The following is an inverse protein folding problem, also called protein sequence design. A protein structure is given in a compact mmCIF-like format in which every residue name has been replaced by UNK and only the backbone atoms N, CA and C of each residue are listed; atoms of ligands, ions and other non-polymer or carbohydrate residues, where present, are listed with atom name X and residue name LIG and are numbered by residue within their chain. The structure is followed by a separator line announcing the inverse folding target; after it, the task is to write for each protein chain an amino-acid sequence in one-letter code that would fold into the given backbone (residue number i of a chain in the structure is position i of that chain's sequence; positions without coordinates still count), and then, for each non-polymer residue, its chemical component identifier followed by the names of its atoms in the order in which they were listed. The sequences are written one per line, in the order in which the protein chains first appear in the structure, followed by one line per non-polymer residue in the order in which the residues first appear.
data_IF_632016471224
#
_entry.id   IF_632016471224
#
_cell.length_a   1.000
_cell.length_b   1.000
_cell.length_c   1.000
_cell.angle_alpha   90.00
_cell.angle_beta   90.00
_cell.angle_gamma   90.00
#
_symmetry.space_group_name_H-M   'P 1'
#
loop_
_entity.id
_entity.type
_entity.pdbx_description
1 polymer ?
#
# COMPACT_ATOMS: atom_id res chain seq x y z
N UNK A 1 15.85 -8.58 4.96
CA UNK A 1 14.50 -8.10 3.93
C UNK A 1 14.44 -6.63 3.80
N UNK A 2 14.53 -5.75 3.11
CA UNK A 2 13.71 -4.70 3.14
C UNK A 2 12.56 -4.25 3.63
N UNK A 3 12.96 -3.18 4.69
CA UNK A 3 11.78 -2.63 5.45
C UNK A 3 10.73 -2.97 4.77
N UNK A 4 10.36 -1.82 3.82
CA UNK A 4 8.80 -1.72 2.76
C UNK A 4 8.54 -2.78 2.19
N UNK A 5 9.52 -3.41 1.38
CA UNK A 5 9.19 -4.81 1.19
C UNK A 5 8.44 -5.98 1.69
N UNK A 6 9.01 -6.25 3.27
CA UNK A 6 8.27 -6.36 4.16
C UNK A 6 6.91 -6.29 4.74
N UNK A 7 6.99 -4.82 4.97
CA UNK A 7 5.37 -4.44 4.91
C UNK A 7 4.69 -4.79 3.69
N UNK A 8 4.69 -4.41 2.19
CA UNK A 8 3.91 -5.33 1.46
C UNK A 8 3.68 -6.51 1.48
N UNK A 9 4.87 -7.40 1.99
CA UNK A 9 4.46 -9.05 2.11
C UNK A 9 3.26 -9.11 3.34
N UNK A 10 3.62 -8.62 4.22
CA UNK A 10 2.56 -8.57 5.48
C UNK A 10 1.37 -8.44 5.53
N UNK A 11 1.52 -7.53 5.17
CA UNK A 11 -0.29 -6.72 5.01
C UNK A 11 -0.74 -7.19 3.62
N UNK A 12 -0.12 -7.33 2.65
CA UNK A 12 -1.08 -7.71 0.98
C UNK A 12 -0.72 -8.56 0.51
N UNK A 13 0.49 -9.37 1.10
CA UNK A 13 0.98 -11.23 0.50
C UNK A 13 1.70 -10.38 -0.62
N UNK A 14 1.62 -9.64 -1.23
CA UNK A 14 2.35 -8.74 -2.50
C UNK A 14 3.85 -9.59 -2.54
N UNK A 15 3.85 -10.09 -3.62
CA UNK A 15 5.04 -10.61 -4.56
C UNK A 15 6.35 -9.26 -4.49
N UNK A 16 7.19 -9.94 -3.76
CA UNK A 16 8.56 -8.95 -3.50
C UNK A 16 9.37 -9.33 -3.53
N UNK A 17 10.39 -8.42 -4.09
CA UNK A 17 11.89 -8.96 -4.55
C UNK A 17 12.60 -7.23 -3.72
N UNK A 18 14.36 -7.80 -3.45
CA UNK A 18 15.06 -6.77 -2.68
C UNK A 18 16.19 -6.98 -3.41
N UNK A 19 16.73 -6.05 -4.22
CA UNK A 19 18.21 -5.90 -4.55
C UNK A 19 18.90 -4.73 -3.70
N UNK A 20 19.93 -4.77 -4.09
CA UNK A 20 20.90 -3.78 -3.45
C UNK A 20 21.60 -2.61 -4.75
N UNK A 21 21.31 -1.28 -4.31
CA UNK A 21 22.39 -0.06 -5.31
C UNK A 21 22.86 0.41 -4.76
N UNK A 22 24.64 0.15 -4.36
CA UNK A 22 25.57 0.31 -3.21
C UNK A 22 24.98 0.38 -2.02
N UNK A 23 25.00 1.35 -1.24
CA UNK A 23 24.74 1.60 0.31
C UNK A 23 22.85 1.28 0.29
N UNK A 24 22.13 1.78 -0.53
CA UNK A 24 20.76 1.55 -0.47
C UNK A 24 20.16 0.26 -0.61
N UNK A 25 19.11 -0.20 -0.19
CA UNK A 25 18.02 -1.31 -0.41
C UNK A 25 17.09 -1.02 -1.28
N UNK A 26 16.77 -1.67 -2.53
CA UNK A 26 15.67 -1.48 -3.40
C UNK A 26 14.57 -2.60 -3.50
N UNK A 27 13.06 -2.19 -2.85
CA UNK A 27 12.39 -2.91 -2.52
C UNK A 27 11.55 -2.87 -4.12
N UNK A 28 11.25 -3.74 -4.68
CA UNK A 28 10.63 -3.93 -5.89
C UNK A 28 9.33 -4.65 -5.18
N UNK A 29 8.26 -4.16 -5.58
CA UNK A 29 6.80 -4.79 -5.40
C UNK A 29 5.56 -4.69 -6.02
N UNK A 30 5.25 -6.55 -6.79
CA UNK A 30 4.91 -6.42 -7.65
C UNK A 30 3.28 -6.66 -7.61
N UNK A 31 2.40 -6.08 -8.96
CA UNK A 31 0.82 -5.96 -8.47
C UNK A 31 0.85 -6.71 -10.36
N UNK A 32 -0.55 -7.29 -10.41
CA UNK A 32 -1.07 -7.49 -11.16
C UNK A 32 -0.75 -8.92 -11.63
N UNK A 33 -1.22 -9.35 -12.41
CA UNK A 33 -0.48 -11.25 -13.35
C UNK A 33 1.11 -10.91 -13.17
N UNK A 34 1.63 -12.43 -12.59
CA UNK A 34 2.84 -12.56 -12.52
C UNK A 34 2.80 -13.56 -13.95
N UNK A 35 3.98 -13.09 -15.31
CA UNK A 35 4.15 -13.87 -16.17
C UNK A 35 5.05 -15.16 -15.90
N UNK A 36 5.19 -16.03 -16.41
CA UNK A 36 6.13 -17.00 -17.01
C UNK A 36 7.43 -16.45 -16.45
N UNK A 37 7.98 -16.16 -16.61
CA UNK A 37 9.30 -15.66 -16.60
C UNK A 37 9.70 -14.65 -15.11
N UNK A 38 8.69 -14.83 -14.38
CA UNK A 38 8.74 -14.45 -13.01
C UNK A 38 8.18 -12.85 -12.80
N UNK A 39 7.70 -11.82 -13.81
CA UNK A 39 7.96 -10.57 -13.76
C UNK A 39 6.15 -10.31 -13.86
N UNK A 40 6.07 -9.04 -12.72
CA UNK A 40 4.72 -8.59 -12.66
C UNK A 40 4.52 -7.54 -13.47
N UNK A 41 3.16 -7.47 -14.21
CA UNK A 41 2.74 -6.22 -15.04
C UNK A 41 2.53 -5.31 -14.69
N UNK A 42 2.79 -4.53 -13.32
CA UNK A 42 2.98 -3.39 -12.81
C UNK A 42 3.91 -3.52 -11.40
N UNK A 43 4.63 -2.55 -11.08
CA UNK A 43 5.80 -2.82 -9.94
C UNK A 43 5.65 -1.30 -9.32
N UNK A 44 5.62 -0.80 -7.85
CA UNK A 44 5.96 0.13 -7.12
C UNK A 44 7.59 -0.91 -6.88
N UNK A 45 8.44 0.64 -6.60
CA UNK A 45 9.70 0.64 -6.67
C UNK A 45 10.07 1.37 -5.57
N UNK A 46 10.97 1.35 -4.26
CA UNK A 46 11.43 1.98 -3.40
C UNK A 46 12.67 1.62 -3.10
N UNK A 47 13.50 3.00 -2.79
CA UNK A 47 14.83 3.05 -2.52
C UNK A 47 15.12 3.33 -1.40
N UNK A 48 15.29 2.38 -0.20
CA UNK A 48 15.12 2.70 1.00
C UNK A 48 17.08 3.54 1.32
N UNK A 49 17.10 4.35 1.65
CA UNK A 49 18.47 4.91 2.23
C UNK A 49 18.42 5.04 3.57
N UNK A 50 19.60 4.76 4.33
CA UNK A 50 19.66 5.23 5.53
C UNK A 50 20.38 6.44 5.84
N UNK A 51 19.61 7.16 6.17
CA UNK A 51 19.70 8.78 6.34
C UNK A 51 20.10 8.74 8.34
N UNK A 52 21.47 9.29 8.83
CA UNK A 52 21.71 10.03 9.66
C UNK A 52 20.61 10.81 10.55
N UNK A 53 20.38 12.38 9.70
CA UNK A 53 18.86 12.87 9.79
C UNK A 53 18.02 12.64 8.51
N UNK A 54 17.09 11.86 8.84
CA UNK A 54 16.29 11.77 7.97
C UNK A 54 15.29 13.46 8.06
N UNK A 55 15.25 13.78 6.89
CA UNK A 55 14.32 14.99 6.63
C UNK A 55 13.25 14.83 7.56
N UNK A 56 13.45 15.58 8.48
CA UNK A 56 12.36 15.64 9.05
C UNK A 56 10.93 15.81 8.18
N UNK A 57 9.98 15.38 7.90
CA UNK A 57 9.39 15.74 6.86
C UNK A 57 9.45 16.81 6.58
N UNK A 58 9.91 17.99 5.59
CA UNK A 58 10.36 19.03 5.91
C UNK A 58 9.39 19.40 5.28
N UNK A 59 7.97 19.85 5.95
CA UNK A 59 6.64 20.08 5.35
C UNK A 59 5.92 20.11 7.00
N UNK A 60 5.89 20.84 7.64
CA UNK A 60 4.12 21.40 8.34
C UNK A 60 3.58 20.91 7.47
N UNK A 61 3.05 20.07 7.27
CA UNK A 61 1.49 19.45 7.13
C UNK A 61 1.20 19.97 7.87
N UNK A 62 0.04 21.02 7.95
CA UNK A 62 -1.05 20.96 8.69
C UNK A 62 -2.19 19.78 8.29
N UNK A 63 -2.78 19.42 9.15
CA UNK A 63 -3.70 17.94 9.07
C UNK A 63 -3.93 17.68 7.96
N UNK A 64 -4.52 19.07 7.32
CA UNK A 64 -5.39 19.16 6.65
C UNK A 64 -4.56 18.81 5.06
N UNK A 65 -3.22 18.46 5.00
CA UNK A 65 -2.41 18.41 3.72
C UNK A 65 -1.73 16.95 3.74
N UNK A 66 -1.36 16.53 2.71
CA UNK A 66 -2.00 14.50 2.38
C UNK A 66 -0.33 14.10 2.02
N UNK A 67 0.27 13.92 3.32
CA UNK A 67 1.98 13.27 2.98
C UNK A 67 2.55 14.21 2.18
N UNK A 68 2.90 13.48 0.58
CA UNK A 68 3.47 14.06 -0.50
C UNK A 68 2.59 14.50 -1.05
N UNK A 69 1.26 14.74 -1.01
CA UNK A 69 0.52 14.97 -1.94
C UNK A 69 0.00 14.16 -2.88
N UNK A 70 0.92 13.01 -3.11
CA UNK A 70 0.87 12.01 -4.12
C UNK A 70 -0.21 11.15 -3.35
N UNK A 71 -0.77 10.40 -4.23
CA UNK A 71 -2.01 9.52 -3.77
C UNK A 71 -2.17 8.03 -4.93
N UNK A 72 -1.97 7.22 -4.63
CA UNK A 72 -1.95 5.89 -5.33
C UNK A 72 -3.53 5.02 -5.39
N UNK A 73 -3.89 4.50 -6.39
CA UNK A 73 -4.91 3.41 -6.19
C UNK A 73 -4.46 2.23 -6.21
N UNK A 74 -4.44 1.03 -5.51
CA UNK A 74 -4.34 0.18 -5.53
C UNK A 74 -5.22 -0.93 -5.88
N UNK A 75 -5.37 -2.15 -6.56
CA UNK A 75 -6.15 -3.07 -6.44
C UNK A 75 -5.83 -4.26 -6.05
N UNK A 76 -6.27 -5.06 -5.10
CA UNK A 76 -5.34 -6.02 -4.11
C UNK A 76 -6.45 -7.20 -4.08
N UNK A 77 -6.35 -8.57 -4.04
CA UNK A 77 -7.53 -9.65 -4.43
C UNK A 77 -7.54 -10.08 -5.36
N UNK A 78 -7.33 -11.47 -5.49
CA UNK A 78 -7.98 -12.19 -6.57
C UNK A 78 -10.05 -12.52 -6.84
N UNK A 79 -9.94 -12.59 -5.44
CA UNK A 79 -11.32 -12.33 -4.97
C UNK A 79 -11.99 -11.29 -3.85
N UNK A 80 -12.75 -11.67 -3.81
CA UNK A 80 -13.13 -10.72 -2.49
C UNK A 80 -12.98 -11.23 -0.73
N UNK A 81 -12.71 -12.87 -0.47
CA UNK A 81 -11.88 -13.50 0.43
C UNK A 81 -10.71 -13.08 0.18
N UNK A 82 -9.38 -12.93 -0.77
CA UNK A 82 -8.00 -12.33 -0.45
C UNK A 82 -8.50 -10.75 -0.27
N UNK A 83 -8.99 -10.06 -0.93
CA UNK A 83 -9.41 -8.74 -0.25
C UNK A 83 -9.78 -8.43 1.38
N UNK A 84 -10.98 -9.86 1.81
CA UNK A 84 -10.66 -9.56 3.36
C UNK A 84 -9.88 -9.93 3.83
N UNK A 85 -8.62 -10.85 3.66
CA UNK A 85 -7.82 -10.80 4.41
C UNK A 85 -6.63 -9.51 4.57
N UNK A 86 -6.87 -8.86 3.01
CA UNK A 86 -6.05 -7.33 2.94
C UNK A 86 -6.56 -6.81 4.39
N UNK A 87 -7.92 -6.65 4.10
CA UNK A 87 -8.68 -5.28 4.78
C UNK A 87 -8.00 -5.63 6.54
N UNK A 88 -8.28 -6.85 6.88
CA UNK A 88 -8.29 -7.60 7.84
C UNK A 88 -6.71 -7.60 8.43
N UNK A 89 -6.02 -7.43 7.49
CA UNK A 89 -4.58 -7.21 8.18
C UNK A 89 -4.44 -6.20 8.15
N UNK A 90 -4.56 -5.16 7.47
CA UNK A 90 -4.47 -3.65 7.73
C UNK A 90 -5.77 -2.77 8.97
N UNK A 91 -6.57 -3.80 9.43
CA UNK A 91 -7.40 -3.27 10.20
C UNK A 91 -6.58 -3.46 11.71
N UNK A 92 -5.91 -4.71 11.67
CA UNK A 92 -5.89 -5.57 12.82
C UNK A 92 -4.15 -4.78 13.20
N UNK A 93 -3.21 -4.12 12.04
CA UNK A 93 -2.41 -3.37 11.99
C UNK A 93 -2.47 -2.19 12.48
N UNK A 94 -3.73 -1.87 12.63
CA UNK A 94 -3.84 -0.19 12.96
C UNK A 94 -3.88 0.72 11.69
N UNK A 95 -3.67 0.33 10.55
CA UNK A 95 -3.45 1.02 9.42
C UNK A 95 -4.27 2.18 8.86
N UNK A 96 -5.54 1.48 9.10
CA UNK A 96 -7.25 2.29 8.64
C UNK A 96 -6.98 3.82 8.68
N UNK A 97 -7.17 4.16 7.75
CA UNK A 97 -7.37 5.82 7.74
C UNK A 97 -8.44 6.15 7.17
N UNK A 98 -9.69 6.87 8.21
CA UNK A 98 -10.85 7.90 7.66
C UNK A 98 -9.82 8.93 7.19
N UNK A 99 -10.01 9.92 5.70
CA UNK A 99 -9.90 10.96 4.73
C UNK A 99 -10.80 11.42 5.05
N UNK A 100 -10.80 12.70 5.44
CA UNK A 100 -12.06 13.68 5.72
C UNK A 100 -12.40 14.39 4.27
N UNK A 101 -11.36 14.27 3.43
CA UNK A 101 -11.91 15.24 1.76
C UNK A 101 -12.83 13.87 1.36
N UNK A 102 -12.80 12.26 2.00
CA UNK A 102 -13.93 12.10 1.20
C UNK A 102 -15.01 11.24 2.02
N UNK A 103 -15.85 11.22 1.23
CA UNK A 103 -17.18 10.70 1.92
C UNK A 103 -17.60 9.12 2.35
N UNK A 104 -16.32 8.38 1.75
CA UNK A 104 -15.95 6.64 2.05
C UNK A 104 -15.68 6.44 3.79
N UNK A 105 -16.47 6.87 4.72
CA UNK A 105 -15.27 6.16 6.42
C UNK A 105 -15.51 5.18 6.48
N UNK A 106 -13.92 4.23 6.18
CA UNK A 106 -14.21 3.14 6.17
C UNK A 106 -12.80 2.84 7.49
N UNK A 107 -13.09 1.95 8.38
CA UNK A 107 -12.23 2.64 9.49
C UNK A 107 -12.40 0.59 9.82
N UNK A 108 -13.22 -0.66 9.56
CA UNK A 108 -13.13 -2.02 10.01
C UNK A 108 -13.99 -2.56 8.36
N UNK A 109 -12.58 -4.22 8.85
CA UNK A 109 -12.99 -5.06 7.46
C UNK A 109 -14.34 -5.28 7.04
N UNK A 110 -16.05 -4.74 8.10
CA UNK A 110 -17.11 -5.39 7.40
C UNK A 110 -17.49 -3.60 6.37
N UNK A 111 -17.15 -2.99 6.91
CA UNK A 111 -17.47 -1.39 5.82
C UNK A 111 -16.14 -1.57 4.51
N UNK A 112 -14.88 -2.29 4.66
CA UNK A 112 -14.48 -2.37 3.66
C UNK A 112 -14.98 -3.18 3.14
N UNK A 113 -15.28 -4.52 3.22
CA UNK A 113 -15.92 -5.58 2.19
C UNK A 113 -17.10 -4.99 2.23
N UNK A 114 -18.11 -3.94 2.33
CA UNK A 114 -19.38 -3.38 1.76
C UNK A 114 -18.89 -2.43 0.51
N UNK A 115 -17.92 -1.40 1.09
CA UNK A 115 -17.69 -0.48 -0.07
C UNK A 115 -16.58 -1.32 -1.02
N UNK A 116 -15.98 -2.43 -0.83
CA UNK A 116 -14.84 -2.68 -1.59
C UNK A 116 -13.99 -1.53 -2.28
N UNK A 117 -13.37 -1.27 -0.95
CA UNK A 117 -12.44 0.01 -0.62
C UNK A 117 -12.08 0.58 0.61
N UNK A 118 -10.44 0.64 1.39
CA UNK A 118 -10.00 1.15 2.29
C UNK A 118 -9.26 1.86 1.71
N UNK A 119 -8.71 3.05 2.57
CA UNK A 119 -7.28 3.72 2.51
C UNK A 119 -6.43 3.38 3.98
N UNK A 120 -5.20 3.78 3.56
CA UNK A 120 -3.67 3.82 4.39
C UNK A 120 -2.74 4.54 4.15
N UNK A 121 -2.00 5.24 5.00
CA UNK A 121 -1.29 6.42 4.70
C UNK A 121 0.07 6.12 4.97
N UNK A 122 0.63 5.47 5.93
CA UNK A 122 2.06 4.96 6.44
C UNK A 122 1.93 4.18 6.24
N UNK A 123 3.30 3.54 5.62
CA UNK A 123 3.72 2.18 5.33
C UNK A 123 5.00 2.09 6.35
N UNK A 124 4.68 1.48 7.81
CA UNK A 124 5.97 1.27 8.43
C UNK A 124 6.43 0.17 8.69
N UNK A 125 7.45 0.05 9.57
CA UNK A 125 8.01 -1.11 9.99
C UNK A 125 7.46 -2.26 11.26
N UNK A 126 7.46 -3.18 10.28
CA UNK A 126 6.58 -4.53 11.03
C UNK A 126 6.83 -4.49 12.15
N UNK A 127 8.72 -4.44 11.84
CA UNK A 127 9.00 -5.06 13.65
C UNK A 127 9.34 -3.50 15.03
N UNK A 128 8.84 -2.20 14.62
CA UNK A 128 8.80 -1.71 15.78
C UNK A 128 7.57 -0.22 15.13
N UNK A 129 7.19 -0.76 14.52
CA UNK A 129 5.51 0.33 14.27
C UNK A 129 6.11 1.74 13.87
N UNK A 130 7.27 2.29 13.55
CA UNK A 130 7.52 3.40 13.23
C UNK A 130 7.47 3.61 11.49
N UNK A 131 7.01 4.51 11.71
CA UNK A 131 6.50 5.50 10.13
C UNK A 131 7.95 5.60 9.17
N UNK A 132 7.84 4.12 8.15
CA UNK A 132 9.27 4.58 7.51
C UNK A 132 9.29 5.77 6.05
N UNK A 133 7.73 5.27 5.45
CA UNK A 133 7.05 6.49 4.49
C UNK A 133 5.96 6.59 4.70
N UNK A 134 5.43 7.90 4.05
CA UNK A 134 3.88 8.77 4.07
C UNK A 134 3.68 8.89 2.45
N UNK A 135 2.23 7.98 2.28
CA UNK A 135 1.77 7.70 0.68
C UNK A 135 0.71 7.08 0.86
N UNK A 136 -0.06 8.22 0.72
CA UNK A 136 -1.79 7.36 0.95
C UNK A 136 -2.40 6.76 -0.55
N UNK A 137 -2.46 5.05 -0.18
CA UNK A 137 -2.89 4.19 -0.72
C UNK A 137 -4.19 4.40 -0.71
N UNK A 138 -5.40 3.90 -1.84
CA UNK A 138 -6.65 3.89 -1.90
C UNK A 138 -6.45 2.41 -2.79
N UNK A 139 -7.10 1.64 -1.69
CA UNK A 139 -6.85 -0.09 -1.53
C UNK A 139 -8.11 -0.57 -1.80
N UNK A 140 -8.68 -1.14 -3.29
CA UNK A 140 -10.11 -1.20 -3.97
C UNK A 140 -9.48 -2.67 -3.98
N UNK A 141 -10.80 -3.35 -3.73
CA UNK A 141 -11.06 -5.19 -4.59
C UNK A 141 -11.01 -5.18 -5.68
N UNK A 142 -10.83 -6.21 -6.71
CA UNK A 142 -10.98 -6.72 -7.84
C UNK A 142 -12.29 -6.31 -8.22
N UNK A 143 -13.67 -6.77 -7.28
CA UNK A 143 -14.72 -6.52 -7.18
C UNK A 143 -15.60 -4.98 -7.33
N UNK A 144 -14.43 -3.80 -7.25
CA UNK A 144 -14.78 -2.77 -7.19
C UNK A 144 -15.21 -2.49 -8.44
N UNK A 145 -16.32 -1.19 -8.41
CA UNK A 145 -17.26 -1.21 -9.98
C UNK A 145 -16.24 -0.16 -10.92
N UNK A 146 -15.33 0.35 -10.31
CA UNK A 146 -14.10 1.61 -11.20
C UNK A 146 -13.05 0.44 -11.14
N UNK A 147 -12.89 -1.03 -10.90
CA UNK A 147 -11.68 -1.57 -11.45
C UNK A 147 -12.28 -2.13 -12.72
N UNK A 148 -10.65 -1.54 -13.70
CA UNK A 148 -10.63 -1.92 -15.18
C UNK A 148 -11.12 -2.68 -15.69
N UNK A 149 -12.11 -3.30 -15.66
CA UNK A 149 -12.54 -4.69 -16.56
C UNK A 149 -12.22 -4.52 -18.10
N UNK A 150 -11.70 -5.07 -18.69
CA UNK A 150 -11.36 -5.04 -19.85
C UNK A 150 -12.77 -5.10 -20.75
N UNK A 151 -13.58 -3.79 -21.57
CA UNK A 151 -14.67 -4.52 -22.66
C UNK A 151 -13.31 -4.86 -23.62
N UNK A 152 -13.73 -5.78 -23.69
CA UNK A 152 -13.45 -7.01 -25.39
C UNK A 152 -13.88 -5.57 -26.24
N UNK A 153 -13.25 -4.88 -26.90
CA UNK A 153 -13.16 -4.23 -28.45
C UNK A 153 -13.06 -4.86 -29.58
#
# INVERSE_FOLDING_TARGET
MGKIATFYDSFFDAPTTVTRDGSSHVAIIGFGKIGDDGRAEQCLLFRERLCDNPPTAVGFVDNADLGTGHRIAIYVGANDDDFEVAATNCAEGGLLLMNSNFEDRVLDVDSAMKMKQFRFKDIIDVETGDVLYVLEHEVRSTSHHLFPRHVAV
#
